data_IF_498182791417
#
_entry.id   IF_498182791417
#
_cell.length_a   1.000
_cell.length_b   1.000
_cell.length_c   1.000
_cell.angle_alpha   90.00
_cell.angle_beta   90.00
_cell.angle_gamma   90.00
#
_symmetry.space_group_name_H-M   'P 1'
#
loop_
_entity.id
_entity.type
_entity.pdbx_description
1 polymer ?
#
# COMPACT_ATOMS: atom_id res chain seq x y z
N UNK A 1 96.43 -40.84 13.24
CA UNK A 1 94.97 -40.82 14.11
C UNK A 1 93.91 -39.79 13.92
N UNK A 2 93.29 -39.65 12.88
CA UNK A 2 92.96 -38.48 11.79
C UNK A 2 91.86 -39.16 11.01
N UNK A 3 91.88 -40.17 10.52
CA UNK A 3 90.67 -40.55 10.05
C UNK A 3 88.99 -41.44 10.14
N UNK A 4 89.70 -41.64 11.64
CA UNK A 4 88.08 -42.07 12.73
C UNK A 4 87.24 -40.98 13.14
N UNK A 5 88.04 -39.31 12.97
CA UNK A 5 87.46 -38.37 13.40
C UNK A 5 86.53 -37.96 12.37
N UNK A 6 86.82 -37.82 11.01
CA UNK A 6 86.00 -37.79 9.51
C UNK A 6 84.96 -38.95 9.87
N UNK A 7 84.88 -39.60 9.91
CA UNK A 7 83.86 -40.79 9.95
C UNK A 7 82.56 -40.53 11.02
N UNK A 8 83.17 -40.39 12.28
CA UNK A 8 81.95 -39.77 13.20
C UNK A 8 81.62 -38.60 12.87
N UNK A 9 81.79 -37.13 12.03
CA UNK A 9 81.82 -36.28 12.00
C UNK A 9 80.57 -36.25 10.65
N UNK A 10 80.76 -37.17 9.55
CA UNK A 10 79.99 -37.49 8.53
C UNK A 10 78.63 -37.99 9.36
N UNK A 11 78.78 -38.78 10.04
CA UNK A 11 77.50 -39.47 10.89
C UNK A 11 76.76 -38.77 11.39
N UNK A 12 77.51 -37.70 12.18
CA UNK A 12 76.92 -36.79 13.13
C UNK A 12 76.02 -35.37 12.09
N UNK A 13 76.58 -35.36 10.74
CA UNK A 13 75.72 -34.68 9.86
C UNK A 13 74.63 -35.24 9.31
N UNK A 14 74.27 -36.76 9.42
CA UNK A 14 73.09 -37.72 8.58
C UNK A 14 72.21 -37.69 9.93
N UNK A 15 72.52 -37.50 10.83
CA UNK A 15 71.64 -37.89 11.92
C UNK A 15 70.53 -36.43 12.54
N UNK A 16 71.20 -35.23 12.26
CA UNK A 16 70.27 -34.42 11.95
C UNK A 16 69.67 -33.57 10.93
N UNK A 17 68.74 -34.34 10.02
CA UNK A 17 67.70 -33.80 8.79
C UNK A 17 66.80 -32.98 9.71
N UNK A 18 66.15 -32.19 9.55
CA UNK A 18 64.98 -32.21 10.52
C UNK A 18 63.96 -32.52 9.93
N UNK A 19 63.44 -33.62 10.40
CA UNK A 19 62.28 -34.27 9.97
C UNK A 19 61.15 -32.77 9.75
N UNK A 20 61.27 -32.49 8.75
CA UNK A 20 59.79 -31.98 8.04
C UNK A 20 58.62 -32.66 8.34
N UNK A 21 58.49 -32.34 9.81
CA UNK A 21 56.53 -33.16 10.03
C UNK A 21 56.09 -32.19 8.69
N UNK A 22 55.60 -33.27 7.51
CA UNK A 22 54.65 -33.28 6.52
C UNK A 22 53.60 -32.52 7.84
N UNK A 23 53.41 -31.52 7.44
CA UNK A 23 52.24 -30.64 7.79
C UNK A 23 51.34 -31.09 6.87
N UNK A 24 50.38 -31.97 7.09
CA UNK A 24 49.66 -32.57 6.11
C UNK A 24 48.44 -31.43 6.07
N UNK A 25 48.80 -30.38 5.20
CA UNK A 25 47.54 -29.45 4.74
C UNK A 25 46.25 -29.73 4.40
N UNK A 26 45.48 -30.13 5.38
CA UNK A 26 44.17 -31.04 4.86
C UNK A 26 43.33 -29.74 4.73
N UNK A 27 42.44 -30.44 3.36
CA UNK A 27 41.71 -29.13 2.03
C UNK A 27 40.54 -28.62 3.64
N UNK A 28 40.49 -27.43 3.77
CA UNK A 28 39.70 -26.86 4.58
C UNK A 28 38.02 -27.11 4.09
N UNK A 29 36.96 -27.76 5.23
CA UNK A 29 35.46 -28.06 5.08
C UNK A 29 35.32 -26.32 4.49
N UNK A 30 33.85 -26.36 3.64
CA UNK A 30 33.27 -25.19 3.17
C UNK A 30 31.96 -24.78 4.60
N UNK A 31 31.77 -23.63 4.59
CA UNK A 31 31.10 -23.26 5.89
C UNK A 31 30.34 -22.44 5.31
N UNK A 32 29.05 -21.69 6.26
CA UNK A 32 28.05 -21.06 5.81
C UNK A 32 26.84 -22.01 4.83
N UNK A 33 26.81 -22.94 5.27
CA UNK A 33 26.32 -23.72 3.93
C UNK A 33 24.72 -22.96 4.28
N UNK A 34 23.89 -22.67 2.99
CA UNK A 34 22.34 -22.66 3.47
C UNK A 34 21.52 -22.51 1.84
N UNK A 35 20.57 -22.84 2.28
CA UNK A 35 19.11 -23.02 1.25
C UNK A 35 18.46 -21.96 1.75
N UNK A 36 18.56 -21.27 0.03
CA UNK A 36 17.46 -19.93 -0.11
C UNK A 36 16.33 -20.24 -0.59
N UNK A 37 15.16 -19.81 -0.69
CA UNK A 37 14.08 -20.50 -1.46
C UNK A 37 12.92 -19.06 -1.62
N UNK A 38 12.83 -18.79 -3.13
CA UNK A 38 11.64 -18.06 -3.18
C UNK A 38 10.85 -18.65 -4.36
N UNK A 39 9.56 -17.99 -4.70
CA UNK A 39 8.54 -19.01 -5.42
C UNK A 39 8.93 -20.41 -5.62
N UNK A 40 9.28 -21.11 -4.52
CA UNK A 40 9.33 -22.42 -5.33
C UNK A 40 10.70 -22.57 -6.02
N UNK A 41 11.83 -22.01 -5.91
CA UNK A 41 12.77 -21.89 -6.91
C UNK A 41 14.07 -22.46 -5.36
N UNK A 42 14.92 -23.40 -5.36
CA UNK A 42 15.64 -23.65 -4.27
C UNK A 42 16.72 -23.38 -4.62
N UNK A 43 18.13 -22.69 -3.65
CA UNK A 43 19.36 -22.39 -4.27
C UNK A 43 20.43 -22.29 -2.79
N UNK A 44 20.85 -23.32 -3.21
CA UNK A 44 22.04 -23.62 -2.15
C UNK A 44 23.31 -22.76 -2.58
N UNK A 45 24.03 -21.96 -1.22
CA UNK A 45 24.48 -21.03 -1.11
C UNK A 45 25.72 -21.58 0.15
N UNK A 46 27.30 -21.79 -0.54
CA UNK A 46 28.48 -21.97 1.03
C UNK A 46 29.32 -20.76 0.40
N UNK A 47 30.18 -20.39 1.87
CA UNK A 47 31.31 -20.29 1.41
C UNK A 47 32.52 -20.88 1.49
N UNK A 48 33.88 -21.28 0.39
CA UNK A 48 34.80 -21.89 0.78
C UNK A 48 35.78 -21.84 2.22
N UNK A 49 36.29 -22.70 2.57
CA UNK A 49 36.87 -22.50 4.02
C UNK A 49 38.08 -21.77 3.96
N UNK A 50 38.41 -21.40 5.20
CA UNK A 50 39.83 -20.43 5.27
C UNK A 50 41.25 -20.95 4.48
N UNK A 51 41.65 -20.07 3.58
CA UNK A 51 42.57 -21.00 2.63
C UNK A 51 42.69 -22.15 2.17
N UNK A 52 41.28 -22.20 1.31
CA UNK A 52 41.28 -23.20 0.22
C UNK A 52 41.66 -22.49 -0.72
N UNK A 53 43.01 -23.55 -1.62
CA UNK A 53 42.90 -23.37 -2.59
C UNK A 53 42.05 -22.64 -3.93
N UNK A 54 43.11 -22.06 -5.00
CA UNK A 54 41.89 -21.20 -6.14
C UNK A 54 41.54 -22.02 -7.10
N UNK A 55 41.90 -23.15 -7.29
CA UNK A 55 41.79 -24.50 -8.29
C UNK A 55 40.94 -25.37 -7.41
N UNK A 56 40.15 -25.46 -5.82
CA UNK A 56 39.34 -26.17 -5.22
C UNK A 56 37.97 -26.15 -5.99
N UNK A 57 37.49 -28.01 -6.04
CA UNK A 57 36.16 -27.40 -6.76
C UNK A 57 35.41 -28.11 -5.85
N UNK A 58 34.26 -27.52 -5.27
CA UNK A 58 33.11 -28.35 -5.19
C UNK A 58 31.81 -29.02 -5.08
N UNK A 59 31.65 -30.38 -4.79
CA UNK A 59 30.19 -31.05 -4.67
C UNK A 59 29.38 -31.10 -3.66
N UNK A 60 27.81 -31.55 -4.52
CA UNK A 60 26.76 -31.26 -3.46
C UNK A 60 26.06 -32.51 -3.73
N UNK A 61 25.70 -32.86 -2.40
CA UNK A 61 25.13 -34.28 -2.22
C UNK A 61 23.88 -33.58 -1.56
N UNK A 62 22.67 -34.77 -1.84
CA UNK A 62 21.37 -34.28 -0.92
C UNK A 62 21.10 -35.72 -0.31
N UNK A 63 19.79 -35.74 0.87
CA UNK A 63 19.49 -36.71 1.12
C UNK A 63 17.54 -35.94 1.48
N UNK A 64 16.51 -36.90 1.55
CA UNK A 64 15.60 -36.38 2.03
C UNK A 64 14.74 -37.69 2.85
N UNK A 65 14.36 -37.08 3.89
CA UNK A 65 13.88 -37.86 5.17
C UNK A 65 13.16 -39.00 5.00
N UNK A 66 12.44 -39.19 3.81
CA UNK A 66 12.09 -41.15 3.69
C UNK A 66 13.26 -41.74 2.59
N UNK A 67 14.52 -41.03 2.58
CA UNK A 67 15.44 -42.55 2.05
C UNK A 67 16.67 -41.86 3.16
N UNK A 68 17.55 -43.22 3.08
CA UNK A 68 18.71 -43.59 3.86
C UNK A 68 20.05 -43.13 3.16
N UNK A 69 19.99 -42.86 1.48
CA UNK A 69 21.20 -42.56 1.16
C UNK A 69 21.27 -41.39 0.07
N UNK A 70 22.49 -40.48 0.81
CA UNK A 70 22.65 -39.62 0.14
C UNK A 70 23.23 -39.63 -1.56
N UNK A 71 22.58 -38.83 -2.27
CA UNK A 71 22.79 -38.76 -3.64
C UNK A 71 23.68 -37.36 -4.63
N UNK A 72 24.49 -37.51 -5.19
CA UNK A 72 24.68 -36.38 -5.86
C UNK A 72 23.67 -35.19 -6.68
N UNK A 73 23.70 -34.53 -6.58
CA UNK A 73 23.49 -33.14 -7.48
C UNK A 73 23.80 -33.23 -9.14
N UNK A 74 23.16 -33.60 -9.87
CA UNK A 74 23.71 -33.33 -11.26
C UNK A 74 23.92 -31.83 -11.14
N UNK A 75 24.91 -31.29 -12.34
CA UNK A 75 24.94 -29.62 -12.78
C UNK A 75 25.89 -29.36 -11.36
N UNK A 76 26.02 -29.65 -10.38
CA UNK A 76 26.75 -29.61 -8.75
C UNK A 76 27.97 -30.58 -8.39
N UNK A 77 28.20 -30.97 -9.06
CA UNK A 77 29.24 -32.20 -8.95
C UNK A 77 30.69 -31.50 -9.12
N UNK A 78 31.16 -29.78 -9.65
CA UNK A 78 32.61 -29.41 -9.88
C UNK A 78 32.12 -27.98 -9.77
N UNK A 79 31.43 -27.12 -8.61
CA UNK A 79 31.03 -26.02 -8.28
C UNK A 79 32.57 -25.34 -8.03
N UNK A 80 32.76 -23.81 -8.58
CA UNK A 80 33.86 -23.30 -8.04
C UNK A 80 33.59 -22.02 -6.73
N UNK A 81 34.49 -21.94 -6.02
CA UNK A 81 34.46 -20.88 -5.36
C UNK A 81 33.21 -19.71 -5.73
N UNK A 82 32.38 -19.06 -4.68
CA UNK A 82 31.11 -18.13 -5.35
C UNK A 82 30.16 -18.46 -6.19
N UNK A 83 30.61 -19.80 -6.48
CA UNK A 83 29.30 -20.48 -7.56
C UNK A 83 27.95 -21.18 -6.44
N UNK A 84 26.88 -21.03 -7.24
CA UNK A 84 25.66 -21.30 -6.15
C UNK A 84 25.12 -23.31 -6.91
N UNK A 85 24.20 -23.87 -6.17
CA UNK A 85 23.40 -24.95 -6.67
C UNK A 85 22.43 -24.56 -6.77
N UNK A 86 21.09 -25.07 -7.85
CA UNK A 86 19.85 -24.67 -8.03
C UNK A 86 19.86 -26.31 -7.25
N UNK A 87 18.85 -26.27 -6.35
CA UNK A 87 18.00 -27.74 -6.07
C UNK A 87 17.07 -27.72 -6.56
N UNK A 88 16.40 -26.96 -7.21
CA UNK A 88 14.74 -26.95 -7.42
C UNK A 88 14.19 -28.16 -8.28
N UNK A 89 14.67 -28.69 -9.28
CA UNK A 89 14.57 -29.93 -9.92
C UNK A 89 14.89 -31.24 -8.98
N UNK A 90 15.72 -31.44 -7.78
CA UNK A 90 16.31 -32.26 -6.91
C UNK A 90 15.09 -32.34 -5.93
N UNK A 91 14.32 -31.47 -5.55
CA UNK A 91 13.61 -31.11 -4.35
C UNK A 91 12.16 -31.42 -5.24
N UNK A 92 11.72 -32.42 -5.40
CA UNK A 92 10.65 -33.68 -6.00
C UNK A 92 9.09 -33.28 -5.35
N UNK A 93 9.18 -33.75 -3.73
CA UNK A 93 7.82 -33.66 -3.02
C UNK A 93 8.78 -32.30 -1.91
N UNK A 94 7.12 -31.87 -2.41
CA UNK A 94 7.18 -30.62 -2.08
C UNK A 94 6.89 -30.66 -0.19
N UNK A 95 6.14 -31.54 0.51
CA UNK A 95 6.29 -32.23 1.66
C UNK A 95 7.06 -33.26 2.69
N UNK A 96 8.37 -33.08 1.83
CA UNK A 96 9.67 -34.04 2.62
C UNK A 96 10.04 -32.94 2.68
N UNK A 97 11.06 -33.26 3.74
CA UNK A 97 12.13 -32.65 4.22
C UNK A 97 13.62 -33.27 3.72
N UNK A 98 14.15 -32.24 3.47
CA UNK A 98 15.45 -32.51 2.81
C UNK A 98 16.68 -32.00 3.24
N UNK A 99 17.86 -32.06 2.78
CA UNK A 99 18.95 -31.66 3.96
C UNK A 99 20.58 -32.15 2.25
N UNK A 100 21.03 -30.95 2.60
CA UNK A 100 22.44 -30.89 1.48
C UNK A 100 23.55 -30.94 2.29
N UNK A 101 24.55 -31.68 1.84
CA UNK A 101 25.86 -31.24 2.06
C UNK A 101 27.11 -31.15 0.87
N UNK A 102 28.08 -30.68 1.20
CA UNK A 102 29.02 -29.77 0.23
C UNK A 102 30.36 -30.18 0.75
N UNK A 103 31.18 -30.64 0.05
CA UNK A 103 32.94 -30.67 0.22
C UNK A 103 33.19 -30.10 -0.64
N UNK A 104 34.37 -30.02 -0.48
CA UNK A 104 35.56 -29.27 -1.07
C UNK A 104 36.53 -30.78 -1.24
N UNK A 105 37.04 -30.42 -2.83
CA UNK A 105 37.94 -31.74 -3.56
C UNK A 105 39.19 -30.83 -4.09
N UNK A 106 39.99 -31.14 -4.49
CA UNK A 106 40.79 -31.00 -5.54
C UNK A 106 41.40 -32.18 -6.09
N UNK A 107 41.96 -32.90 -7.27
CA UNK A 107 42.84 -34.11 -7.40
C UNK A 107 43.42 -34.89 -6.57
N UNK A 108 43.76 -34.41 -5.02
CA UNK A 108 44.89 -35.51 -4.65
C UNK A 108 43.78 -34.94 -3.08
N UNK A 109 43.29 -34.21 -2.86
CA UNK A 109 42.40 -34.25 -1.67
C UNK A 109 41.08 -33.74 -1.76
N UNK A 110 40.70 -34.50 -0.30
CA UNK A 110 38.99 -33.94 -0.02
C UNK A 110 39.14 -33.73 1.24
N UNK A 111 37.90 -32.28 1.43
CA UNK A 111 37.54 -31.91 3.02
C UNK A 111 36.96 -32.65 3.70
N UNK A 112 36.49 -32.46 4.85
CA UNK A 112 34.94 -32.92 5.47
C UNK A 112 34.30 -32.61 4.97
N UNK A 113 32.93 -33.38 4.76
CA UNK A 113 30.98 -32.85 4.25
C UNK A 113 30.79 -32.03 5.61
N UNK A 114 30.16 -30.65 4.97
CA UNK A 114 29.49 -29.95 5.74
C UNK A 114 28.31 -30.03 5.25
N UNK A 115 27.66 -30.07 6.63
CA UNK A 115 25.72 -30.33 6.63
C UNK A 115 24.72 -28.96 5.90
N UNK A 116 23.75 -28.48 5.49
CA UNK A 116 22.76 -27.60 5.52
C UNK A 116 21.91 -28.06 6.81
N UNK A 117 21.44 -26.95 7.31
CA UNK A 117 20.01 -27.32 8.12
C UNK A 117 18.62 -28.11 7.16
N UNK A 118 18.00 -28.68 7.59
CA UNK A 118 16.79 -29.68 7.44
C UNK A 118 16.11 -28.23 6.70
N UNK A 119 15.60 -28.53 5.54
CA UNK A 119 14.73 -27.14 4.51
C UNK A 119 13.58 -28.37 4.38
N UNK A 120 12.25 -27.63 4.41
CA UNK A 120 11.08 -28.05 3.68
C UNK A 120 10.53 -27.19 2.38
N UNK A 121 10.29 -27.49 1.60
CA UNK A 121 9.54 -26.89 0.00
C UNK A 121 8.61 -25.86 0.37
N UNK A 122 7.79 -26.86 0.93
CA UNK A 122 6.07 -25.75 0.76
C UNK A 122 6.55 -24.95 2.46
N UNK A 123 7.05 -24.85 3.31
CA UNK A 123 7.10 -24.44 4.72
C UNK A 123 8.34 -23.21 4.73
N UNK A 124 9.75 -23.83 4.27
CA UNK A 124 10.45 -22.86 4.13
C UNK A 124 10.50 -21.92 2.78
N UNK A 125 10.13 -22.10 1.97
CA UNK A 125 10.10 -21.34 0.72
C UNK A 125 9.72 -19.81 1.13
N UNK A 126 10.10 -18.46 0.94
CA UNK A 126 9.30 -17.14 0.64
C UNK A 126 8.38 -17.29 -0.24
N UNK A 127 7.17 -17.21 -0.31
CA UNK A 127 6.40 -16.86 -1.69
C UNK A 127 6.49 -15.03 -2.04
N UNK A 128 6.70 -14.53 -2.91
CA UNK A 128 7.03 -13.55 -3.73
C UNK A 128 5.48 -12.57 -3.79
N UNK A 129 5.68 -11.42 -3.80
CA UNK A 129 4.65 -10.67 -4.42
C UNK A 129 4.39 -11.32 -5.61
N UNK A 130 2.92 -11.33 -6.35
CA UNK A 130 2.77 -11.38 -7.71
C UNK A 130 2.76 -10.39 -8.86
N UNK A 131 2.94 -10.13 -9.87
CA UNK A 131 3.41 -8.99 -10.58
C UNK A 131 1.76 -8.11 -10.33
N UNK A 132 1.84 -6.82 -10.07
CA UNK A 132 0.60 -6.08 -10.05
C UNK A 132 0.52 -4.99 -10.94
N UNK A 133 -0.97 -4.56 -11.41
CA UNK A 133 -1.16 -3.50 -11.98
C UNK A 133 -2.29 -2.84 -11.39
N UNK A 134 -2.47 -1.65 -10.89
CA UNK A 134 -3.48 -0.74 -9.94
C UNK A 134 -4.13 -0.03 -11.39
N UNK A 135 -5.23 0.28 -11.01
CA UNK A 135 -6.18 1.56 -11.75
C UNK A 135 -7.16 1.71 -10.92
N UNK A 136 -8.11 3.17 -11.46
CA UNK A 136 -8.56 3.28 -10.87
C UNK A 136 -10.46 3.14 -11.30
N UNK A 137 -11.22 3.26 -10.81
CA UNK A 137 -12.52 3.00 -10.51
C UNK A 137 -13.82 4.21 -10.21
N UNK A 138 -13.64 5.29 -10.36
CA UNK A 138 -14.15 6.69 -9.35
C UNK A 138 -14.12 6.63 -8.14
N UNK A 139 -14.09 5.52 -7.07
CA UNK A 139 -14.17 5.69 -5.91
C UNK A 139 -13.63 4.51 -5.26
N UNK A 140 -12.97 3.61 -6.12
CA UNK A 140 -12.27 2.29 -5.93
C UNK A 140 -10.51 2.14 -6.48
N UNK A 141 -10.15 1.33 -6.28
CA UNK A 141 -9.07 0.76 -7.01
C UNK A 141 -9.63 -0.99 -7.28
N UNK A 142 -9.04 -0.95 -8.60
CA UNK A 142 -8.94 -2.22 -9.27
C UNK A 142 -7.36 -2.88 -9.49
N UNK A 143 -7.01 -3.81 -8.63
CA UNK A 143 -6.05 -4.28 -8.57
C UNK A 143 -5.65 -5.58 -9.42
N UNK A 144 -5.24 -5.95 -10.48
CA UNK A 144 -5.06 -6.67 -10.95
C UNK A 144 -3.62 -7.69 -10.34
N UNK A 145 -3.60 -8.87 -10.37
CA UNK A 145 -2.54 -9.40 -9.90
C UNK A 145 -2.41 -10.83 -10.79
N UNK A 146 -0.96 -11.28 -11.20
CA UNK A 146 -0.28 -12.27 -12.49
C UNK A 146 0.67 -12.57 -11.48
N UNK A 147 -0.03 -13.92 -11.38
CA UNK A 147 1.14 -14.99 -10.48
C UNK A 147 2.21 -15.70 -11.96
N UNK A 148 3.09 -15.74 -12.52
CA UNK A 148 3.71 -16.61 -13.29
C UNK A 148 3.43 -18.18 -13.13
N UNK A 149 3.04 -18.65 -14.52
CA UNK A 149 2.44 -20.06 -15.11
C UNK A 149 3.74 -20.68 -14.72
N UNK A 150 3.83 -21.74 -13.15
CA UNK A 150 5.57 -21.97 -13.14
C UNK A 150 4.27 -23.69 -12.92
N UNK A 151 4.85 -24.71 -13.33
CA UNK A 151 4.37 -25.93 -13.07
C UNK A 151 5.60 -26.44 -12.08
N UNK A 152 4.78 -26.67 -10.46
CA UNK A 152 5.21 -27.11 -9.47
C UNK A 152 5.16 -29.26 -9.82
N UNK A 153 5.90 -29.55 -8.87
CA UNK A 153 5.73 -31.25 -8.83
C UNK A 153 4.04 -31.46 -8.32
N UNK A 154 3.87 -32.89 -8.79
CA UNK A 154 2.38 -32.83 -8.51
C UNK A 154 1.35 -32.42 -9.38
N UNK A 155 1.24 -31.87 -10.17
CA UNK A 155 0.52 -30.80 -11.16
C UNK A 155 -0.29 -29.72 -10.37
N UNK A 156 0.78 -29.46 -9.29
CA UNK A 156 0.73 -28.04 -8.81
C UNK A 156 0.95 -26.68 -9.65
N UNK A 157 0.39 -25.69 -9.73
CA UNK A 157 0.89 -24.51 -9.98
C UNK A 157 1.07 -23.28 -8.74
N UNK A 158 2.29 -23.12 -9.17
CA UNK A 158 2.58 -21.96 -8.27
C UNK A 158 2.03 -20.37 -7.65
N UNK A 159 0.95 -20.29 -8.50
CA UNK A 159 -0.35 -20.01 -7.97
C UNK A 159 -0.98 -20.56 -7.13
N UNK A 160 -1.40 -21.75 -7.01
CA UNK A 160 -2.26 -22.37 -6.02
C UNK A 160 -1.62 -22.63 -4.87
N UNK A 161 -0.23 -22.33 -4.21
CA UNK A 161 0.03 -21.71 -3.34
C UNK A 161 -0.01 -20.73 -2.63
N UNK A 162 -0.45 -19.35 -3.32
CA UNK A 162 -1.20 -18.50 -2.82
C UNK A 162 -2.61 -18.39 -2.19
N UNK A 163 -2.81 -18.50 -1.07
CA UNK A 163 -4.20 -18.89 -0.35
C UNK A 163 -4.83 -17.12 -0.03
N UNK A 164 -4.25 -16.40 0.48
CA UNK A 164 -4.35 -15.42 1.11
C UNK A 164 -3.42 -13.85 0.75
N UNK A 165 -4.23 -13.08 0.00
CA UNK A 165 -3.18 -11.68 -0.19
C UNK A 165 -3.50 -10.75 0.20
N UNK A 166 -2.35 -9.98 1.07
CA UNK A 166 -2.56 -8.80 1.92
C UNK A 166 -2.31 -7.63 1.16
N UNK A 167 -3.16 -6.89 1.03
CA UNK A 167 -3.08 -5.18 0.93
C UNK A 167 -2.39 -3.93 1.62
N UNK A 168 -1.73 -3.65 1.42
CA UNK A 168 -1.00 -2.49 2.11
C UNK A 168 -1.90 -1.16 1.36
N UNK A 169 -2.55 -0.31 1.40
CA UNK A 169 -3.02 0.49 0.74
C UNK A 169 -2.94 2.13 1.44
N UNK A 170 -2.09 3.27 1.18
CA UNK A 170 -1.48 4.37 1.71
C UNK A 170 -2.12 5.48 0.49
N UNK A 171 -2.88 5.68 1.39
CA UNK A 171 -3.32 7.67 0.80
C UNK A 171 -2.09 8.57 0.24
N UNK A 172 -1.83 9.46 -0.76
CA UNK A 172 -0.61 9.45 -0.91
C UNK A 172 -0.42 11.28 -0.44
N UNK A 173 -1.57 11.66 -0.13
CA UNK A 173 -1.66 13.42 0.71
C UNK A 173 -1.52 13.32 1.89
N UNK A 174 -1.55 12.52 2.39
CA UNK A 174 -1.57 12.50 4.03
C UNK A 174 -0.97 11.45 5.00
N UNK A 175 -0.57 10.36 4.18
CA UNK A 175 -0.27 8.84 4.45
C UNK A 175 -0.74 7.83 5.38
N UNK A 176 -2.46 8.29 5.24
CA UNK A 176 -3.38 7.54 6.01
C UNK A 176 -3.18 6.02 5.16
N UNK A 177 -3.29 5.57 6.42
CA UNK A 177 -2.56 3.79 5.59
C UNK A 177 -4.02 2.65 6.37
N UNK A 178 -4.46 1.87 5.44
CA UNK A 178 -4.83 0.89 6.16
C UNK A 178 -4.86 -0.50 5.08
N UNK A 179 -5.00 -1.94 6.10
CA UNK A 179 -4.60 -3.09 5.12
C UNK A 179 -6.08 -3.86 5.03
N UNK A 180 -5.92 -4.56 4.04
CA UNK A 180 -7.02 -6.12 3.43
C UNK A 180 -5.89 -6.73 3.65
N UNK A 181 -6.83 -8.25 4.36
CA UNK A 181 -6.86 -9.26 3.67
C UNK A 181 -7.49 -10.08 2.89
N UNK A 182 -7.75 -10.51 1.99
CA UNK A 182 -8.64 -11.21 0.91
C UNK A 182 -7.95 -12.29 0.10
N UNK A 183 -8.86 -13.25 -0.03
CA UNK A 183 -8.48 -14.76 -0.76
C UNK A 183 -7.86 -14.42 -2.26
N UNK A 184 -7.27 -14.91 -2.37
CA UNK A 184 -6.47 -14.91 -4.16
C UNK A 184 -7.56 -14.90 -5.45
N UNK A 185 -7.35 -13.99 -5.50
CA UNK A 185 -7.63 -13.29 -6.39
C UNK A 185 -7.08 -12.79 -7.84
N UNK A 186 -7.35 -13.15 -9.23
CA UNK A 186 -6.25 -12.24 -10.36
C UNK A 186 -7.16 -11.11 -10.84
N UNK A 187 -8.17 -10.66 -10.00
CA UNK A 187 -8.20 -8.92 -9.95
C UNK A 187 -9.32 -8.85 -8.69
N UNK A 188 -8.85 -8.25 -8.10
CA UNK A 188 -9.51 -7.81 -6.57
C UNK A 188 -9.87 -6.05 -6.81
N UNK A 189 -10.51 -5.30 -6.01
CA UNK A 189 -11.96 -4.64 -6.10
C UNK A 189 -11.67 -3.79 -4.58
N UNK A 190 -10.49 -2.50 -4.42
CA UNK A 190 -10.79 -1.92 -3.52
C UNK A 190 -11.76 -0.97 -3.27
N UNK A 191 -12.76 -0.73 -2.42
CA UNK A 191 -13.33 -0.08 -2.49
C UNK A 191 -13.49 1.24 -1.44
N UNK A 192 -14.79 1.51 -1.45
CA UNK A 192 -14.91 3.01 -0.64
C UNK A 192 -13.71 3.78 -0.40
N UNK A 193 -13.13 4.40 -1.11
CA UNK A 193 -12.37 5.25 -1.54
C UNK A 193 -12.43 6.38 -1.77
N UNK A 194 -11.97 7.27 -1.50
CA UNK A 194 -12.14 8.65 -2.00
C UNK A 194 -12.36 9.16 -3.21
N UNK A 195 -13.00 10.07 -3.97
CA UNK A 195 -13.08 9.52 -5.72
C UNK A 195 -11.50 11.30 -6.11
N UNK A 196 -11.02 11.03 -6.94
CA UNK A 196 -9.86 11.88 -7.46
C UNK A 196 -8.83 11.69 -6.50
N UNK A 197 -8.43 11.11 -5.90
CA UNK A 197 -7.25 10.63 -4.55
C UNK A 197 -6.76 9.83 -5.23
N UNK A 198 -5.20 9.82 -4.91
CA UNK A 198 -3.94 8.79 -5.10
C UNK A 198 -3.99 7.73 -3.76
N UNK A 199 -3.85 6.69 -4.54
CA UNK A 199 -3.65 5.53 -2.91
C UNK A 199 -2.71 4.80 -4.29
N UNK A 200 -1.41 4.43 -3.11
CA UNK A 200 -0.13 3.43 -3.26
C UNK A 200 -0.55 2.02 -2.63
N UNK A 201 -0.95 0.98 -3.42
CA UNK A 201 -1.14 -0.45 -3.14
C UNK A 201 0.06 -1.18 -3.19
N UNK A 202 0.64 -1.48 -2.06
CA UNK A 202 1.72 -2.27 -1.90
C UNK A 202 1.29 -3.97 -1.39
N UNK A 203 1.55 -5.48 -2.18
CA UNK A 203 1.43 -6.44 -1.78
C UNK A 203 1.84 -7.43 -1.54
N UNK A 204 1.24 -8.18 -1.00
CA UNK A 204 2.42 -9.62 -0.11
C UNK A 204 1.17 -10.84 -0.05
N UNK A 205 1.67 -11.94 -0.78
CA UNK A 205 1.51 -13.42 -0.83
C UNK A 205 1.18 -13.65 0.51
N UNK A 206 0.34 -14.60 0.82
CA UNK A 206 0.49 -15.77 1.91
C UNK A 206 0.04 -17.24 1.52
N UNK A 207 0.67 -17.74 2.03
CA UNK A 207 0.72 -19.67 1.62
C UNK A 207 -0.21 -20.42 2.71
N UNK A 208 -0.60 -21.74 2.85
CA UNK A 208 -1.33 -22.08 3.91
C UNK A 208 -0.24 -22.09 4.67
N UNK A 209 0.97 -22.58 4.72
CA UNK A 209 2.16 -22.72 5.91
C UNK A 209 2.63 -20.93 6.12
N UNK A 210 2.55 -20.38 7.35
CA UNK A 210 2.83 -18.90 7.25
C UNK A 210 4.27 -18.50 6.87
N UNK A 211 4.84 -17.86 6.32
CA UNK A 211 5.69 -17.15 5.64
C UNK A 211 5.68 -15.97 6.14
N UNK A 212 6.80 -15.38 6.26
CA UNK A 212 6.83 -14.13 6.61
C UNK A 212 6.18 -13.17 5.14
N UNK A 213 5.52 -11.93 5.75
CA UNK A 213 4.69 -11.31 4.35
C UNK A 213 6.26 -10.81 3.57
N UNK A 214 6.45 -10.64 2.44
CA UNK A 214 6.93 -10.06 1.55
C UNK A 214 5.92 -9.22 0.75
N UNK A 215 6.16 -7.79 1.17
CA UNK A 215 5.44 -6.72 0.25
C UNK A 215 6.16 -6.33 -1.11
N UNK A 216 5.32 -6.08 -1.98
CA UNK A 216 6.02 -5.34 -3.45
C UNK A 216 6.28 -3.73 -3.40
N UNK A 217 6.95 -3.35 -4.33
CA UNK A 217 7.46 -2.21 -4.27
C UNK A 217 5.47 -1.05 -4.27
N UNK A 218 5.57 -0.17 -3.68
CA UNK A 218 4.06 0.72 -3.95
C UNK A 218 3.87 0.59 -5.23
N UNK A 219 2.64 0.44 -5.73
CA UNK A 219 1.70 0.70 -7.13
C UNK A 219 0.77 1.92 -6.58
N UNK A 220 1.09 3.13 -7.03
CA UNK A 220 -0.09 3.94 -7.28
C UNK A 220 -1.19 4.51 -8.20
N UNK A 221 -2.42 4.51 -8.13
CA UNK A 221 -3.26 5.03 -9.61
C UNK A 221 -3.99 6.14 -8.37
N UNK A 222 -4.62 7.46 -9.50
CA UNK A 222 -5.38 7.93 -8.82
C UNK A 222 -6.77 7.01 -8.76
N UNK A 223 -7.96 7.07 -8.07
CA UNK A 223 -9.55 6.41 -7.89
C UNK A 223 -9.94 6.58 -8.83
N UNK A 224 -10.25 8.44 -9.60
CA UNK A 224 -10.91 9.02 -10.49
C UNK A 224 -9.50 9.94 -11.06
N UNK A 225 -10.29 10.38 -12.45
CA UNK A 225 -9.55 11.41 -12.89
C UNK A 225 -9.73 12.73 -11.37
N UNK A 226 -8.33 13.63 -11.28
CA UNK A 226 -8.40 14.39 -10.30
C UNK A 226 -9.78 15.45 -11.05
N UNK A 227 -10.69 15.90 -10.16
CA UNK A 227 -11.51 16.86 -10.66
C UNK A 227 -10.75 17.97 -10.75
N UNK A 228 -11.12 18.26 -12.08
CA UNK A 228 -10.16 20.53 -12.44
C UNK A 228 -11.76 20.70 -12.01
N UNK A 229 -11.82 21.28 -10.74
CA UNK A 229 -12.49 22.21 -9.86
C UNK A 229 -12.86 23.29 -10.60
N UNK A 230 -11.77 23.68 -11.65
CA UNK A 230 -12.05 25.18 -13.01
C UNK A 230 -13.26 24.69 -13.64
N UNK A 231 -13.62 23.34 -14.21
CA UNK A 231 -14.54 23.25 -15.01
C UNK A 231 -16.25 23.23 -14.17
N UNK A 232 -15.90 23.45 -13.03
CA UNK A 232 -17.80 23.69 -12.78
C UNK A 232 -17.52 25.16 -12.51
N UNK A 233 -16.80 25.91 -11.69
CA UNK A 233 -16.73 26.99 -11.64
C UNK A 233 -17.03 28.28 -13.06
N UNK A 234 -16.16 27.63 -13.86
CA UNK A 234 -16.32 28.13 -15.35
C UNK A 234 -17.63 27.83 -15.82
N UNK A 235 -18.04 27.43 -15.80
CA UNK A 235 -19.93 26.88 -16.11
C UNK A 235 -20.72 27.66 -15.18
N UNK A 236 -20.36 27.70 -13.93
CA UNK A 236 -21.23 28.53 -13.07
C UNK A 236 -20.85 30.06 -13.14
N UNK A 237 -20.06 30.61 -13.76
CA UNK A 237 -19.31 31.23 -14.18
C UNK A 237 -20.22 32.10 -15.58
N UNK A 238 -19.79 31.42 -16.37
CA UNK A 238 -21.06 31.78 -17.44
C UNK A 238 -22.36 31.91 -17.68
N UNK A 239 -22.78 30.91 -16.34
CA UNK A 239 -24.04 31.01 -16.51
C UNK A 239 -24.82 32.63 -15.82
N UNK A 240 -23.86 32.59 -14.88
CA UNK A 240 -24.36 34.32 -14.04
C UNK A 240 -23.87 35.52 -15.05
N UNK A 241 -22.90 35.34 -15.61
CA UNK A 241 -23.06 36.56 -17.08
C UNK A 241 -23.58 36.29 -18.01
N UNK A 242 -24.28 35.35 -18.26
CA UNK A 242 -25.71 35.31 -19.32
C UNK A 242 -26.98 35.92 -18.90
N UNK A 243 -27.02 35.45 -17.51
CA UNK A 243 -28.39 36.11 -16.53
C UNK A 243 -28.27 37.73 -16.79
N UNK A 244 -26.97 38.10 -16.10
CA UNK A 244 -26.67 39.38 -16.13
C UNK A 244 -26.74 40.27 -17.61
N UNK A 245 -26.36 39.31 -18.59
CA UNK A 245 -26.00 39.98 -19.65
C UNK A 245 -27.94 40.12 -20.39
N UNK A 246 -28.93 38.88 -19.90
CA UNK A 246 -30.19 39.45 -20.53
C UNK A 246 -31.12 40.18 -19.04
N UNK A 247 -30.71 40.19 -18.43
CA UNK A 247 -31.03 41.29 -17.40
C UNK A 247 -30.99 42.46 -17.88
N UNK A 248 -29.64 43.22 -18.55
CA UNK A 248 -29.22 44.60 -18.74
C UNK A 248 -29.97 44.83 -20.33
N UNK A 249 -29.96 43.48 -21.47
CA UNK A 249 -31.03 43.96 -22.33
C UNK A 249 -32.26 44.71 -21.94
N UNK A 250 -33.10 43.53 -20.67
CA UNK A 250 -34.55 43.49 -20.77
C UNK A 250 -34.42 45.03 -20.16
N UNK A 251 -33.57 45.65 -19.17
CA UNK A 251 -33.79 46.78 -18.74
C UNK A 251 -33.64 47.79 -20.06
N UNK A 252 -32.67 47.95 -20.60
CA UNK A 252 -32.12 48.57 -22.10
C UNK A 252 -34.07 48.68 -22.45
N UNK A 253 -34.30 47.45 -23.12
CA UNK A 253 -35.72 47.31 -23.73
C UNK A 253 -36.51 48.43 -22.97
N UNK A 254 -36.80 48.39 -21.65
CA UNK A 254 -37.93 49.01 -21.13
C UNK A 254 -37.19 50.33 -20.85
N UNK A 255 -35.95 50.70 -20.84
CA UNK A 255 -35.87 52.26 -20.85
C UNK A 255 -36.19 52.79 -22.09
N UNK A 256 -35.48 52.06 -23.32
CA UNK A 256 -36.47 52.88 -24.99
C UNK A 256 -37.89 52.40 -24.91
N UNK A 257 -38.09 51.56 -24.38
CA UNK A 257 -39.92 51.51 -24.60
C UNK A 257 -40.58 52.67 -23.49
N UNK A 258 -39.92 53.06 -22.07
CA UNK A 258 -40.45 54.22 -21.78
C UNK A 258 -40.24 55.83 -21.90
N UNK A 259 -38.92 55.64 -22.28
CA UNK A 259 -38.71 56.48 -23.57
C UNK A 259 -39.65 57.38 -24.37
N UNK A 260 -39.71 56.24 -25.35
CA UNK A 260 -40.66 56.05 -26.60
C UNK A 260 -41.96 56.84 -26.08
N UNK A 261 -42.37 56.68 -24.89
CA UNK A 261 -43.67 56.45 -24.25
C UNK A 261 -43.95 57.63 -23.61
N UNK A 262 -43.31 58.42 -23.04
CA UNK A 262 -42.85 59.79 -22.40
C UNK A 262 -42.60 60.88 -23.40
N UNK A 263 -42.20 60.37 -25.03
CA UNK A 263 -42.14 61.25 -26.03
C UNK A 263 -43.35 61.46 -26.68
N UNK A 264 -44.56 60.74 -26.72
CA UNK A 264 -45.51 60.84 -26.58
C UNK A 264 -46.82 61.28 -26.03
N UNK A 265 -46.10 62.02 -24.73
CA UNK A 265 -47.24 62.09 -24.03
C UNK A 265 -46.75 63.86 -23.34
N UNK A 266 -46.30 64.48 -24.61
CA UNK A 266 -46.81 65.89 -24.26
C UNK A 266 -47.09 66.55 -25.41
N UNK A 267 -48.44 67.04 -26.16
CA UNK A 267 -48.87 67.63 -26.88
C UNK A 267 -50.28 67.62 -26.46
N UNK A 268 -51.13 66.82 -25.93
CA UNK A 268 -52.69 67.25 -25.37
C UNK A 268 -52.83 67.72 -24.20
N UNK A 269 -52.41 68.23 -23.15
CA UNK A 269 -52.51 69.13 -22.16
C UNK A 269 -52.16 69.82 -21.61
N UNK A 270 -51.41 70.75 -22.86
CA UNK A 270 -51.07 72.06 -22.90
C UNK A 270 -52.16 73.06 -22.58
N UNK A 271 -53.23 72.38 -23.77
CA UNK A 271 -53.89 73.62 -24.21
C UNK A 271 -55.41 73.90 -23.01
N UNK A 272 -55.16 73.22 -22.10
CA UNK A 272 -56.41 74.01 -21.32
C UNK A 272 -56.12 74.32 -19.81
N UNK A 273 -54.88 75.38 -19.56
CA UNK A 273 -54.45 76.12 -18.54
C UNK A 273 -54.01 77.17 -18.80
N UNK A 274 -54.48 77.92 -19.63
CA UNK A 274 -54.31 79.21 -19.81
C UNK A 274 -55.11 80.19 -19.72
N UNK A 275 -56.14 80.14 -18.94
CA UNK A 275 -57.53 80.98 -18.67
C UNK A 275 -57.75 81.53 -17.21
N UNK A 276 -57.49 80.22 -15.88
CA UNK A 276 -57.97 80.58 -14.82
C UNK A 276 -56.10 80.56 -13.70
N UNK A 277 -55.20 82.08 -14.30
CA UNK A 277 -54.49 82.78 -13.14
C UNK A 277 -54.31 83.83 -13.19
N UNK A 278 -55.93 84.65 -14.03
CA UNK A 278 -55.83 85.94 -14.02
C UNK A 278 -57.62 86.38 -13.56
N UNK A 279 -57.43 86.95 -12.08
CA UNK A 279 -58.70 87.10 -11.57
C UNK A 279 -58.78 86.52 -10.79
N UNK A 280 -58.84 87.15 -9.33
CA UNK A 280 -59.13 86.23 -8.09
C UNK A 280 -58.05 86.69 -6.98
N UNK A 281 -57.48 87.78 -6.78
CA UNK A 281 -57.36 88.38 -6.06
C UNK A 281 -58.46 89.62 -4.99
N UNK A 282 -58.82 89.17 -4.06
CA UNK A 282 -59.69 89.99 -2.80
C UNK A 282 -60.43 89.39 -2.24
N UNK A 283 -60.16 89.81 -0.65
CA UNK A 283 -60.67 89.45 0.61
C UNK A 283 -61.16 88.64 1.03
N UNK A 284 -60.67 87.53 2.23
CA UNK A 284 -60.42 88.24 3.52
C UNK A 284 -60.57 87.78 4.53
N UNK A 285 -60.08 87.77 5.64
CA UNK A 285 -60.20 87.25 7.15
C UNK A 285 -61.20 85.88 7.78
N UNK A 286 -60.74 84.95 8.40
CA UNK A 286 -60.70 85.24 9.41
C UNK A 286 -59.64 84.16 10.10
N UNK A 287 -58.77 84.29 11.36
CA UNK A 287 -58.08 83.35 12.30
C UNK A 287 -59.13 83.07 13.34
N UNK A 288 -57.76 81.64 14.33
CA UNK A 288 -57.53 81.07 14.72
C UNK A 288 -58.12 79.55 14.84
N UNK A 289 -56.84 78.77 15.08
CA UNK A 289 -56.41 78.45 16.37
C UNK A 289 -55.69 76.40 15.88
N UNK A 290 -54.89 76.28 16.73
CA UNK A 290 -53.96 76.16 17.56
C UNK A 290 -53.24 75.53 17.45
N UNK A 291 -51.66 76.31 17.70
CA UNK A 291 -50.47 75.78 17.42
C UNK A 291 -49.72 74.38 18.70
N UNK A 292 -48.94 73.45 17.40
CA UNK A 292 -48.09 72.67 18.15
C UNK A 292 -46.80 73.35 18.69
N UNK A 293 -46.00 72.90 19.41
CA UNK A 293 -44.35 72.49 19.29
C UNK A 293 -43.45 71.74 19.61
N UNK A 294 -42.69 71.68 19.43
CA UNK A 294 -41.10 71.20 19.98
C UNK A 294 -41.26 69.51 20.80
N UNK A 295 -40.19 68.95 20.39
CA UNK A 295 -38.70 69.40 19.32
C UNK A 295 -38.05 67.99 20.11
N UNK A 296 -36.93 67.52 19.07
CA UNK A 296 -35.88 66.20 20.14
C UNK A 296 -35.52 66.40 20.80
N UNK A 297 -34.99 65.26 21.59
CA UNK A 297 -34.07 64.80 22.24
C UNK A 297 -33.89 63.68 23.05
N UNK A 298 -33.19 62.68 22.84
CA UNK A 298 -32.63 61.63 23.92
C UNK A 298 -33.03 61.33 25.30
N UNK A 299 -33.23 59.95 25.08
CA UNK A 299 -32.25 59.34 26.34
C UNK A 299 -31.86 57.81 25.67
N UNK A 300 -31.33 57.65 27.35
CA UNK A 300 -30.10 56.70 26.87
C UNK A 300 -30.19 55.79 28.01
N UNK A 301 -30.44 54.31 28.19
CA UNK A 301 -30.36 53.48 29.37
C UNK A 301 -30.29 52.15 28.04
N UNK A 302 -28.64 51.55 28.22
CA UNK A 302 -28.33 50.17 29.32
C UNK A 302 -29.27 49.26 29.82
N UNK A 303 -29.18 47.91 29.81
CA UNK A 303 -27.66 47.07 29.76
C UNK A 303 -28.34 45.70 30.00
N UNK A 304 -27.43 44.49 29.54
CA UNK A 304 -27.25 43.40 30.05
C UNK A 304 -28.15 42.36 31.05
N UNK A 305 -28.66 41.44 30.89
CA UNK A 305 -28.75 40.38 32.04
C UNK A 305 -28.79 38.48 31.06
N UNK A 306 -27.98 37.76 30.80
CA UNK A 306 -27.93 36.43 31.05
C UNK A 306 -29.23 35.40 31.85
N UNK A 307 -29.49 34.61 31.56
CA UNK A 307 -30.05 33.19 32.19
C UNK A 307 -29.57 32.32 31.52
N UNK A 308 -29.20 30.99 32.71
CA UNK A 308 -28.22 29.77 32.60
C UNK A 308 -28.89 29.31 33.32
N UNK A 309 -29.65 27.43 33.09
CA UNK A 309 -29.82 26.58 33.87
C UNK A 309 -30.28 26.58 35.26
N UNK A 310 -31.12 26.03 35.77
CA UNK A 310 -31.75 24.60 35.62
C UNK A 310 -32.61 23.57 35.88
N UNK A 311 -33.16 22.42 35.29
CA UNK A 311 -33.65 21.40 35.69
C UNK A 311 -35.09 20.56 36.28
N UNK A 312 -35.64 19.73 35.93
CA UNK A 312 -36.51 18.60 36.30
C UNK A 312 -36.56 17.53 35.31
N UNK A 313 -36.58 15.99 35.81
CA UNK A 313 -36.54 14.64 35.05
C UNK A 313 -37.90 14.54 34.81
N UNK A 314 -38.03 13.10 34.47
CA UNK A 314 -38.26 12.06 33.50
C UNK A 314 -39.70 11.13 33.73
N UNK A 315 -40.43 11.29 32.12
CA UNK A 315 -40.85 10.02 32.22
C UNK A 315 -41.09 9.41 30.57
N UNK A 316 -40.90 8.12 30.30
CA UNK A 316 -41.38 6.60 29.85
C UNK A 316 -42.59 6.95 28.82
N UNK A 317 -41.78 6.01 27.78
CA UNK A 317 -43.27 5.28 27.08
C UNK A 317 -42.67 4.25 26.09
N UNK A 318 -42.78 3.10 26.79
CA UNK A 318 -42.89 1.69 26.14
C UNK A 318 -42.81 1.49 24.86
N UNK A 319 -41.94 0.05 24.76
CA UNK A 319 -42.27 -0.61 24.14
C UNK A 319 -42.14 -2.24 24.58
N UNK A 320 -43.15 -3.06 23.79
CA UNK A 320 -43.61 -4.20 24.34
C UNK A 320 -43.21 -5.43 23.56
N UNK A 321 -42.47 -6.42 23.90
CA UNK A 321 -42.97 -8.21 24.03
C UNK A 321 -41.91 -9.03 24.42
N UNK A 322 -41.79 -9.44 25.65
CA UNK A 322 -41.45 -10.51 25.81
C UNK A 322 -41.73 -11.78 25.28
N UNK A 323 -41.18 -13.09 25.01
CA UNK A 323 -41.14 -14.00 25.89
C UNK A 323 -40.30 -14.84 25.07
N UNK A 324 -39.05 -15.37 26.42
CA UNK A 324 -38.12 -16.66 26.75
C UNK A 324 -38.77 -16.84 27.79
N UNK A 325 -39.22 -18.22 28.12
CA UNK A 325 -39.30 -19.34 29.06
C UNK A 325 -37.95 -20.35 29.58
N UNK A 326 -37.61 -20.14 30.37
CA UNK A 326 -36.14 -20.94 31.06
C UNK A 326 -36.63 -22.07 31.98
N UNK A 327 -36.50 -23.66 31.68
CA UNK A 327 -36.38 -24.55 32.21
C UNK A 327 -37.44 -25.68 32.54
N UNK A 328 -36.83 -26.67 31.98
CA UNK A 328 -36.58 -28.27 32.93
C UNK A 328 -36.08 -29.07 31.67
N UNK A 329 -34.29 -30.03 32.95
CA UNK A 329 -33.99 -30.88 32.18
C UNK A 329 -34.27 -32.11 31.83
N UNK A 330 -33.98 -32.50 31.63
CA UNK A 330 -33.64 -34.60 31.96
C UNK A 330 -33.03 -35.09 30.60
N UNK A 331 -31.12 -35.94 31.06
CA UNK A 331 -31.04 -36.71 29.83
C UNK A 331 -31.67 -38.21 30.66
N UNK A 332 -32.36 -38.76 29.58
CA UNK A 332 -31.31 -40.09 29.02
C UNK A 332 -31.30 -40.47 27.93
N UNK A 333 -30.09 -41.37 27.63
CA UNK A 333 -29.66 -42.44 26.08
C UNK A 333 -28.65 -42.05 25.72
#
# INVERSE_FOLDING_TARGET
MMGLWLLLLLHLHLGNAPRTEDVCVSLPAPSSISISSFNMEHTLSFLPGPGTPPETHFTVQIIHHRKNSWRPVTGCLELRAGQTCNLTRVFKDLYDHYRARVQAYTPTQTSNWTLSAWFLPLSDTVLGPPDVTVSGCGNCLTVQLRVPTKELPQNLQLKDLYKRIIFRVQRTRDGAQFTLTLDYEEENVITYLQSGVEYCVSVSATGSVSSNPVYSKPYCAFTSPPSTKSSCTLYVVLGLAGVFCMLGFLIIGLLIYGGQMSLKLPIHLTRRLSYILIQGQKRGSTRPELSGPFSASQLHETGSASCLLTAHSPVEAVNSSEVEEEDCGLVPN
#
